data_IF_990879407717
#
_entry.id   IF_990879407717
#
_cell.length_a   1.000
_cell.length_b   1.000
_cell.length_c   1.000
_cell.angle_alpha   90.00
_cell.angle_beta   90.00
_cell.angle_gamma   90.00
#
_symmetry.space_group_name_H-M   'P 1'
#
loop_
_entity.id
_entity.type
_entity.pdbx_description
1 polymer ?
#
# COMPACT_ATOMS: atom_id res chain seq x y z
N UNK A 1 10.76 17.45 9.32
CA UNK A 1 9.23 17.55 8.48
C UNK A 1 8.51 17.62 9.56
N UNK A 2 7.36 18.17 10.08
CA UNK A 2 6.46 18.07 10.91
C UNK A 2 5.24 17.21 10.72
N UNK A 3 4.07 17.27 11.40
CA UNK A 3 3.23 15.76 10.91
C UNK A 3 2.30 16.72 9.77
N UNK A 4 2.10 17.64 9.67
CA UNK A 4 1.69 18.31 8.49
C UNK A 4 2.58 18.15 7.44
N UNK A 5 3.83 18.17 7.32
CA UNK A 5 4.49 18.11 5.93
C UNK A 5 4.31 16.54 5.51
N UNK A 6 4.24 15.47 6.96
CA UNK A 6 4.34 14.10 6.52
C UNK A 6 2.77 13.92 5.93
N UNK A 7 1.99 14.37 6.64
CA UNK A 7 0.41 14.46 6.18
C UNK A 7 0.22 14.61 4.78
N UNK A 8 0.78 15.75 4.30
CA UNK A 8 0.92 15.93 2.69
C UNK A 8 1.85 14.98 1.71
N UNK A 9 2.72 14.37 2.51
CA UNK A 9 3.64 13.51 1.76
C UNK A 9 2.85 12.35 1.58
N UNK A 10 2.11 11.87 2.43
CA UNK A 10 1.58 10.54 2.42
C UNK A 10 0.25 10.86 1.57
N UNK A 11 -0.30 11.82 1.92
CA UNK A 11 -1.61 12.34 0.68
C UNK A 11 -1.07 12.21 -0.48
N UNK A 12 -0.18 12.93 -1.35
CA UNK A 12 0.84 13.04 -2.69
C UNK A 12 0.82 11.56 -2.79
N UNK A 13 1.80 10.68 -2.26
CA UNK A 13 1.62 9.50 -2.83
C UNK A 13 0.34 8.56 -2.61
N UNK A 14 -0.37 8.90 -2.21
CA UNK A 14 -1.32 7.78 -2.30
C UNK A 14 -2.31 8.47 -3.44
N UNK A 15 -2.20 9.56 -3.47
CA UNK A 15 -3.07 10.42 -4.80
C UNK A 15 -2.72 9.53 -5.75
N UNK A 16 -1.09 10.26 -6.05
CA UNK A 16 -0.47 9.68 -7.34
C UNK A 16 -0.69 7.93 -7.84
N UNK A 17 -0.69 7.11 -6.67
CA UNK A 17 -1.15 5.47 -6.74
C UNK A 17 -2.29 4.90 -6.99
N UNK A 18 -3.22 6.22 -6.69
CA UNK A 18 -5.10 5.74 -6.93
C UNK A 18 -4.92 6.21 -8.32
N UNK A 19 -4.55 7.45 -8.82
CA UNK A 19 -4.22 7.69 -10.17
C UNK A 19 -3.80 6.75 -11.24
N UNK A 20 -2.73 6.09 -10.54
CA UNK A 20 -1.91 4.85 -11.85
C UNK A 20 -3.12 3.95 -12.38
N UNK A 21 -4.34 3.20 -11.61
CA UNK A 21 -4.85 3.12 -11.74
C UNK A 21 -6.84 3.06 -11.87
N UNK A 22 -6.84 4.60 -11.88
CA UNK A 22 -7.81 5.09 -12.20
C UNK A 22 -8.43 5.22 -13.61
N UNK A 23 -9.70 5.02 -13.67
CA UNK A 23 -10.45 4.75 -14.92
C UNK A 23 -10.42 3.53 -15.61
N UNK A 24 -9.76 2.53 -14.98
CA UNK A 24 -9.91 1.24 -15.68
C UNK A 24 -11.22 0.68 -14.73
N UNK A 25 -11.66 -0.14 -15.85
CA UNK A 25 -12.75 -1.20 -15.82
C UNK A 25 -12.64 -2.63 -14.76
N UNK A 26 -13.83 -2.53 -14.38
CA UNK A 26 -13.48 -3.95 -13.27
C UNK A 26 -12.89 -5.15 -13.94
N UNK A 27 -13.03 -5.34 -15.29
CA UNK A 27 -12.17 -6.34 -15.70
C UNK A 27 -10.58 -6.02 -16.30
N UNK A 28 -10.55 -5.12 -16.38
CA UNK A 28 -9.35 -4.33 -16.21
C UNK A 28 -8.25 -4.82 -15.31
N UNK A 29 -9.24 -4.11 -13.86
CA UNK A 29 -8.55 -4.06 -12.14
C UNK A 29 -8.35 -5.63 -12.07
N UNK A 30 -9.08 -6.59 -12.79
CA UNK A 30 -9.29 -7.95 -12.33
C UNK A 30 -8.09 -9.24 -13.08
N UNK A 31 -7.11 -8.67 -14.27
CA UNK A 31 -6.55 -8.96 -15.47
C UNK A 31 -5.27 -9.12 -14.46
N UNK A 32 -4.57 -10.89 -14.85
CA UNK A 32 -3.78 -11.12 -14.05
C UNK A 32 -2.26 -10.40 -15.02
N UNK A 33 -1.15 -10.50 -14.11
CA UNK A 33 -0.39 -10.33 -15.35
C UNK A 33 0.48 -8.30 -15.34
N UNK A 34 -0.21 -8.09 -14.31
CA UNK A 34 0.48 -6.67 -14.21
C UNK A 34 1.41 -6.57 -13.04
N UNK A 35 1.66 -7.49 -12.13
CA UNK A 35 3.11 -7.35 -11.40
C UNK A 35 3.23 -8.94 -10.94
N UNK A 36 4.14 -9.93 -12.20
CA UNK A 36 3.99 -11.40 -11.82
C UNK A 36 2.89 -11.85 -12.01
N UNK A 37 2.10 -12.61 -11.47
CA UNK A 37 1.07 -13.07 -11.42
C UNK A 37 -0.61 -12.19 -10.98
N UNK A 38 -0.14 -10.76 -10.46
CA UNK A 38 -0.88 -10.18 -9.57
C UNK A 38 -1.77 -9.38 -10.93
N UNK A 39 -2.59 -9.25 -10.21
CA UNK A 39 -3.76 -7.69 -11.03
C UNK A 39 -3.59 -6.92 -10.52
N UNK A 40 -3.98 -5.60 -10.78
CA UNK A 40 -4.34 -4.43 -10.09
C UNK A 40 -5.25 -4.87 -8.48
N UNK A 41 -5.90 -5.26 -8.50
CA UNK A 41 -6.58 -5.68 -7.17
C UNK A 41 -5.67 -6.51 -6.47
N UNK A 42 -4.53 -7.57 -6.77
CA UNK A 42 -4.34 -8.17 -6.21
C UNK A 42 -3.69 -7.21 -5.23
N UNK A 43 -2.37 -5.79 -6.14
CA UNK A 43 -1.76 -5.05 -5.87
C UNK A 43 -2.74 -4.14 -4.77
N UNK A 44 -3.61 -3.67 -5.03
CA UNK A 44 -4.65 -2.86 -4.06
C UNK A 44 -4.39 -3.69 -2.53
N UNK A 45 -5.46 -4.77 -2.61
CA UNK A 45 -4.71 -5.88 -1.84
C UNK A 45 -3.74 -5.79 -0.81
N UNK A 46 -2.71 -6.23 -1.85
CA UNK A 46 -1.51 -6.15 -0.93
C UNK A 46 -0.95 -4.53 -0.22
N UNK A 47 -1.30 -3.49 -1.51
CA UNK A 47 -1.26 -2.29 -0.62
C UNK A 47 -1.61 -1.84 0.60
N UNK A 48 -2.37 -2.45 0.94
CA UNK A 48 -3.85 -2.32 2.11
C UNK A 48 -3.26 -3.10 2.90
N UNK A 49 -3.04 -4.31 3.15
CA UNK A 49 -2.38 -5.17 4.24
C UNK A 49 -1.00 -4.22 4.94
N UNK A 50 -0.34 -4.05 3.81
CA UNK A 50 0.82 -3.33 4.66
C UNK A 50 0.31 -2.15 5.46
N UNK A 51 -0.93 -1.30 4.95
CA UNK A 51 -0.89 -0.31 5.62
C UNK A 51 -1.85 -0.76 7.27
N UNK A 52 -2.54 -1.95 6.74
CA UNK A 52 -2.90 -2.44 8.49
C UNK A 52 -2.00 -2.95 9.11
N UNK A 53 -0.84 -3.12 8.47
CA UNK A 53 0.53 -3.60 9.25
C UNK A 53 1.40 -2.41 9.84
N UNK A 54 1.25 -1.32 9.32
CA UNK A 54 1.44 -0.08 9.89
C UNK A 54 0.40 0.34 11.00
N UNK A 55 -0.93 -0.14 10.62
CA UNK A 55 -1.90 0.27 11.77
C UNK A 55 -1.56 -0.47 13.11
N UNK A 56 -1.16 -2.07 12.90
CA UNK A 56 -1.00 -2.87 14.31
C UNK A 56 0.26 -2.19 15.27
N UNK A 57 0.99 -2.17 13.84
CA UNK A 57 2.29 -2.24 14.70
C UNK A 57 3.55 -0.91 15.19
N UNK A 58 2.57 0.93 14.54
CA UNK A 58 3.01 2.21 15.08
C UNK A 58 2.38 2.38 16.42
N UNK A 59 1.62 2.10 16.58
CA UNK A 59 0.78 2.30 18.25
C UNK A 59 1.84 1.63 19.15
N UNK A 60 2.51 -0.02 18.99
CA UNK A 60 3.37 -0.48 19.39
C UNK A 60 4.54 0.32 20.00
N UNK A 61 5.14 0.34 18.67
CA UNK A 61 6.40 1.27 18.98
C UNK A 61 6.56 3.12 19.34
N UNK A 62 4.96 3.26 19.26
CA UNK A 62 4.72 4.79 20.31
C UNK A 62 5.00 4.34 21.21
N UNK A 63 4.74 3.36 21.80
CA UNK A 63 4.43 2.98 23.49
C UNK A 63 5.76 2.61 23.59
N UNK A 64 7.01 2.56 22.59
CA UNK A 64 8.57 2.05 23.30
C UNK A 64 8.43 0.38 23.05
N UNK A 65 7.53 -0.17 22.35
CA UNK A 65 7.94 -1.75 22.20
C UNK A 65 8.36 -1.66 20.85
N UNK A 66 8.68 -3.08 20.66
CA UNK A 66 8.84 -3.63 19.46
C UNK A 66 8.31 -4.91 18.65
N UNK A 67 8.38 -4.25 17.54
CA UNK A 67 7.21 -5.36 16.61
C UNK A 67 8.02 -6.64 16.73
N UNK A 68 7.02 -7.65 16.46
CA UNK A 68 7.92 -9.05 16.20
C UNK A 68 8.81 -9.11 15.05
N UNK A 69 9.85 -10.04 14.65
CA UNK A 69 10.48 -10.12 13.33
C UNK A 69 9.92 -11.18 12.31
N UNK A 70 9.34 -10.41 11.08
CA UNK A 70 8.64 -11.37 10.36
C UNK A 70 9.34 -12.92 10.09
N UNK A 71 10.83 -12.88 10.02
CA UNK A 71 11.47 -13.89 9.80
C UNK A 71 10.95 -14.82 11.36
N UNK A 72 10.88 -14.11 12.07
CA UNK A 72 10.24 -15.44 13.76
C UNK A 72 8.73 -15.66 13.42
N UNK A 73 8.17 -14.47 13.12
CA UNK A 73 6.90 -14.67 13.30
C UNK A 73 6.11 -15.73 11.75
N UNK A 74 6.51 -15.46 10.54
CA UNK A 74 5.93 -16.07 9.20
C UNK A 74 7.42 -17.04 8.60
N UNK A 75 8.14 -16.88 8.85
CA UNK A 75 9.36 -17.12 8.00
C UNK A 75 10.48 -16.24 6.91
N UNK A 76 9.56 -14.76 7.07
CA UNK A 76 10.63 -13.81 6.19
C UNK A 76 9.23 -12.53 5.89
N UNK A 77 9.37 -11.68 5.38
CA UNK A 77 8.50 -11.22 4.56
C UNK A 77 7.93 -11.65 3.32
N UNK A 78 8.82 -12.43 2.27
CA UNK A 78 7.70 -13.25 1.12
C UNK A 78 6.75 -13.88 2.03
N UNK A 79 6.93 -14.80 2.66
CA UNK A 79 6.51 -15.85 3.64
C UNK A 79 4.89 -14.92 3.92
N UNK A 80 5.20 -14.00 4.78
CA UNK A 80 3.95 -13.05 4.73
C UNK A 80 2.76 -12.54 3.87
N UNK A 81 3.96 -11.79 2.75
CA UNK A 81 2.90 -11.62 1.52
C UNK A 81 2.07 -12.78 1.06
N UNK A 82 2.88 -13.87 1.00
CA UNK A 82 2.33 -15.65 0.52
C UNK A 82 1.10 -15.44 1.23
N UNK A 83 0.97 -15.65 3.03
CA UNK A 83 0.18 -16.24 3.54
C UNK A 83 -1.18 -14.78 3.36
N UNK A 84 -0.49 -13.82 3.29
CA UNK A 84 -1.85 -12.47 2.92
C UNK A 84 -2.66 -12.83 1.91
N UNK A 85 -1.71 -12.92 0.50
CA UNK A 85 -2.40 -13.16 -0.33
C UNK A 85 -3.15 -14.39 -0.59
N UNK A 86 -2.68 -15.43 0.04
CA UNK A 86 -4.12 -16.77 0.30
C UNK A 86 -4.92 -16.52 1.30
N UNK A 87 -5.07 -15.57 2.35
CA UNK A 87 -5.68 -15.20 2.93
C UNK A 87 -7.10 -14.01 2.33
N UNK A 88 -6.84 -13.61 1.01
CA UNK A 88 -7.25 -12.32 0.23
C UNK A 88 -7.78 -12.81 -0.81
N UNK A 89 -7.18 -14.18 -1.18
CA UNK A 89 -7.54 -14.17 -2.60
C UNK A 89 -9.34 -14.17 -3.24
N UNK A 90 -9.78 -14.45 -2.31
CA UNK A 90 -11.61 -14.66 -2.40
C UNK A 90 -12.40 -13.36 -2.13
N UNK A 91 -11.34 -12.33 -1.67
CA UNK A 91 -12.01 -11.15 -1.54
C UNK A 91 -12.69 -10.67 -2.94
N UNK A 92 -13.99 -10.45 -2.55
CA UNK A 92 -14.80 -9.78 -4.40
C UNK A 92 -13.93 -8.25 -4.10
N UNK A 93 -14.22 -7.59 -5.73
CA UNK A 93 -13.33 -6.47 -6.23
C UNK A 93 -13.87 -4.97 -5.14
N UNK A 94 -15.36 -5.37 -4.97
CA UNK A 94 -15.98 -4.39 -4.22
C UNK A 94 -15.05 -3.78 -2.74
N UNK A 95 -15.46 -5.70 -2.16
CA UNK A 95 -14.45 -5.78 -0.88
C UNK A 95 -13.38 -4.86 -0.83
N UNK A 96 -12.25 -5.43 -1.71
CA UNK A 96 -10.97 -4.95 -1.40
C UNK A 96 -10.92 -3.44 -1.81
N UNK A 97 -11.90 -2.68 -2.75
CA UNK A 97 -11.74 -1.80 -2.54
C UNK A 97 -12.06 -0.97 -1.78
N UNK A 98 -13.40 -1.27 -0.93
CA UNK A 98 -13.97 -0.64 0.59
C UNK A 98 -13.20 -1.09 1.57
N UNK A 99 -12.27 -1.67 1.56
CA UNK A 99 -11.03 -2.10 2.40
C UNK A 99 -10.04 -1.09 2.36
N UNK A 100 -9.43 -0.93 1.48
CA UNK A 100 -8.52 -0.04 0.91
C UNK A 100 -8.88 1.74 1.58
N UNK A 101 -10.45 1.74 1.48
CA UNK A 101 -10.67 3.16 1.70
C UNK A 101 -10.66 3.60 3.08
N UNK A 102 -11.47 2.25 3.77
CA UNK A 102 -11.41 2.17 5.39
C UNK A 102 -10.04 2.05 6.43
N UNK A 103 -9.23 1.80 5.31
CA UNK A 103 -7.84 1.08 6.04
C UNK A 103 -6.87 2.52 6.03
N UNK A 104 -7.12 2.87 4.68
CA UNK A 104 -6.47 4.39 4.70
C UNK A 104 -7.45 5.26 5.76
N UNK A 105 -8.31 5.52 5.56
CA UNK A 105 -8.81 6.49 6.55
C UNK A 105 -8.40 6.39 8.23
N UNK A 106 -8.33 5.19 8.49
CA UNK A 106 -8.17 5.22 9.93
C UNK A 106 -6.18 4.95 9.90
N UNK A 107 -5.68 4.83 9.07
CA UNK A 107 -3.89 5.05 9.73
C UNK A 107 -3.61 6.64 9.33
N UNK A 108 -4.64 7.85 8.53
CA UNK A 108 -4.64 8.88 8.37
C UNK A 108 -5.05 9.72 9.63
N UNK A 109 -6.43 8.79 9.73
CA UNK A 109 -6.56 9.80 11.69
C UNK A 109 -5.79 9.41 12.75
N UNK A 110 -4.87 7.95 12.97
CA UNK A 110 -3.89 7.50 13.68
C UNK A 110 -2.82 8.32 13.19
N UNK A 111 -1.99 8.85 12.28
CA UNK A 111 -1.13 9.53 12.03
C UNK A 111 -1.77 11.39 12.57
N UNK A 112 -3.00 11.98 11.89
CA UNK A 112 -3.59 13.24 13.14
C UNK A 112 -3.31 13.01 14.29
N UNK A 113 -3.23 11.72 14.75
CA UNK A 113 -3.33 12.06 16.57
C UNK A 113 -1.79 11.78 17.28
N UNK A 114 -0.69 11.42 16.30
CA UNK A 114 0.58 11.20 16.79
C UNK A 114 1.28 12.93 16.81
N UNK A 115 1.79 12.77 17.58
CA UNK A 115 2.54 14.60 18.24
C UNK A 115 3.76 14.95 17.01
N UNK A 116 4.15 15.87 16.78
CA UNK A 116 5.77 16.38 15.82
C UNK A 116 6.61 15.47 16.18
N UNK A 117 6.71 15.87 17.67
CA UNK A 117 7.73 15.00 18.22
C UNK A 117 8.19 13.48 17.72
N UNK A 118 7.01 13.01 17.82
CA UNK A 118 6.73 11.36 17.72
C UNK A 118 6.58 11.50 15.93
N UNK A 119 6.57 12.53 15.43
CA UNK A 119 6.41 11.93 13.90
C UNK A 119 7.79 12.43 13.28
N UNK A 120 8.97 12.57 14.12
CA UNK A 120 9.89 13.88 13.28
C UNK A 120 10.91 12.41 12.58
N UNK A 121 11.73 12.83 11.82
CA UNK A 121 12.01 12.26 10.41
C UNK A 121 13.56 10.89 10.79
N UNK A 122 13.65 10.80 11.91
CA UNK A 122 14.63 10.04 13.01
C UNK A 122 14.06 8.86 13.61
N UNK A 123 12.67 8.83 13.89
CA UNK A 123 12.20 8.06 14.69
C UNK A 123 11.93 6.72 14.06
N UNK A 124 11.66 5.62 14.68
CA UNK A 124 11.55 4.46 14.41
C UNK A 124 10.23 3.95 13.61
N UNK A 125 9.27 4.96 14.51
CA UNK A 125 7.97 5.02 13.96
C UNK A 125 7.99 5.47 12.47
N UNK A 126 8.64 6.90 12.27
CA UNK A 126 8.47 7.82 11.03
C UNK A 126 9.22 6.38 9.45
N UNK A 127 10.64 5.49 10.10
CA UNK A 127 10.93 4.85 9.31
C UNK A 127 9.99 3.95 8.89
N UNK A 128 9.35 2.97 9.80
CA UNK A 128 8.50 2.09 9.94
C UNK A 128 7.51 2.73 8.94
N UNK A 129 6.55 3.57 9.43
CA UNK A 129 5.38 4.65 8.15
C UNK A 129 6.03 5.00 6.83
N UNK A 130 7.45 4.80 6.50
CA UNK A 130 7.50 5.12 5.30
C UNK A 130 7.44 3.94 4.73
N UNK A 131 7.97 2.81 5.21
CA UNK A 131 8.13 1.20 4.44
C UNK A 131 6.88 0.37 4.20
N UNK A 132 6.35 0.97 5.13
CA UNK A 132 4.67 0.64 4.75
C UNK A 132 4.14 1.36 3.96
N UNK A 133 4.05 3.21 3.36
CA UNK A 133 2.94 3.49 2.59
C UNK A 133 3.82 4.03 2.06
N UNK A 134 4.06 5.39 1.76
CA UNK A 134 5.04 6.68 1.31
C UNK A 134 6.21 6.26 0.11
N UNK A 135 7.12 5.11 0.93
CA UNK A 135 8.08 4.41 0.48
C UNK A 135 7.83 3.00 -0.32
N UNK A 136 6.60 2.13 -0.55
CA UNK A 136 5.82 1.04 -1.00
C UNK A 136 5.01 1.63 -1.90
N UNK A 137 4.12 2.50 -1.87
CA UNK A 137 3.20 2.99 -3.37
C UNK A 137 4.33 2.84 -4.40
N UNK A 138 5.47 3.54 -4.92
CA UNK A 138 5.89 4.18 -6.18
C UNK A 138 5.58 3.05 -6.73
N UNK A 139 6.76 1.61 -6.08
CA UNK A 139 7.21 0.74 -6.78
C UNK A 139 5.80 0.17 -7.26
N UNK A 140 4.61 0.08 -6.98
CA UNK A 140 3.48 -0.44 -6.91
C UNK A 140 2.55 0.37 -8.36
N UNK A 141 2.87 1.48 -7.83
CA UNK A 141 2.08 2.19 -9.37
C UNK A 141 3.34 2.31 -10.27
N UNK A 142 4.82 2.38 -10.61
CA UNK A 142 4.99 2.44 -11.90
C UNK A 142 4.94 0.96 -12.28
N UNK A 143 4.72 -0.43 -11.49
CA UNK A 143 4.31 -1.84 -12.15
C UNK A 143 2.93 -1.53 -12.90
N UNK A 144 1.95 -0.37 -12.33
CA UNK A 144 0.34 -0.86 -13.10
C UNK A 144 0.69 0.51 -13.85
N UNK A 145 1.39 1.38 -14.05
CA UNK A 145 2.07 2.42 -15.49
C UNK A 145 1.95 1.53 -16.90
N UNK A 146 3.51 0.90 -16.70
CA UNK A 146 4.44 -0.11 -17.12
C UNK A 146 3.22 -0.65 -17.59
N UNK A 147 2.16 -1.75 -17.31
CA UNK A 147 1.70 -2.42 -17.26
C UNK A 147 0.32 -1.53 -18.68
N UNK A 148 -0.11 -0.51 -18.14
CA UNK A 148 -1.07 0.46 -18.69
C UNK A 148 -0.68 0.56 -19.85
N UNK A 149 0.47 1.42 -20.03
CA UNK A 149 1.29 2.14 -21.39
C UNK A 149 2.02 0.43 -22.06
N UNK A 150 2.06 -0.58 -21.85
CA UNK A 150 2.39 -1.44 -23.00
C UNK A 150 1.03 -1.80 -23.48
N UNK A 151 -0.13 -1.95 -22.94
CA UNK A 151 -1.13 -2.51 -23.27
C UNK A 151 -1.79 -1.30 -24.35
N UNK A 152 -2.00 0.47 -23.65
CA UNK A 152 -1.54 1.19 -25.41
C UNK A 152 -0.94 1.49 -26.43
N UNK A 153 0.41 1.28 -26.12
CA UNK A 153 0.42 0.79 -27.09
C UNK A 153 0.67 -0.88 -28.29
N UNK A 154 0.02 -1.96 -27.69
CA UNK A 154 -0.66 -2.63 -28.33
C UNK A 154 -1.59 -2.65 -29.26
N UNK A 155 -2.79 -2.01 -28.78
CA UNK A 155 -3.88 -1.64 -29.42
C UNK A 155 -4.05 -0.27 -30.31
N UNK A 156 -2.70 0.26 -30.13
CA UNK A 156 -2.44 1.93 -31.32
C UNK A 156 -2.84 1.50 -33.09
N UNK A 157 -3.48 1.60 -33.58
CA UNK A 157 -4.17 1.03 -34.97
C UNK A 157 -2.61 1.15 -35.49
N UNK A 158 -2.54 0.29 -36.58
CA UNK A 158 -1.11 0.58 -37.52
C UNK A 158 -1.53 1.84 -38.47
N UNK A 159 -0.55 2.98 -38.19
CA UNK A 159 -0.65 4.13 -38.78
C UNK A 159 -0.12 3.86 -40.15
#
# INVERSE_FOLDING_TARGET
MDRKQLLKRLDKAWETFRQSYAGLSNAELLEPGVSGAWSVRDIIAHVTWWEEEALTHLPLMLAGGTPPRYSVTYGGIDAFNAKRTEERKDLLLVEVLRRQEDVHRRLIAFIESVSDDQASDDTRFRRRLRLDTYGHYPKHERAIRQWRDARSETFKPAG
#
